data_IF_460960357325
#
_entry.id   IF_460960357325
#
_cell.length_a   1.000
_cell.length_b   1.000
_cell.length_c   1.000
_cell.angle_alpha   90.00
_cell.angle_beta   90.00
_cell.angle_gamma   90.00
#
_symmetry.space_group_name_H-M   'P 1'
#
loop_
_entity.id
_entity.type
_entity.pdbx_description
1 polymer ?
#
# COMPACT_ATOMS: atom_id res chain seq x y z
N UNK A 1 -16.51 3.23 12.09
CA UNK A 1 -16.27 3.94 11.15
C UNK A 1 -15.74 2.75 9.61
N UNK A 2 -16.26 3.58 7.93
CA UNK A 2 -16.08 2.67 7.31
C UNK A 2 -14.27 2.95 6.93
N UNK A 3 -14.12 1.53 7.10
CA UNK A 3 -12.35 1.10 6.89
C UNK A 3 -12.41 0.99 5.20
N UNK A 4 -11.55 1.70 4.80
CA UNK A 4 -11.71 1.92 3.08
C UNK A 4 -10.11 1.99 2.95
N UNK A 5 -9.56 1.37 2.00
CA UNK A 5 -8.55 1.03 1.41
C UNK A 5 -8.30 1.72 0.14
N UNK A 6 -7.76 2.64 -0.22
CA UNK A 6 -7.20 3.70 -1.73
C UNK A 6 -5.76 3.48 -2.08
N UNK A 7 -5.89 2.68 -2.88
CA UNK A 7 -4.50 2.77 -3.70
C UNK A 7 -3.92 3.66 -4.55
N UNK A 8 -3.34 4.59 -4.25
CA UNK A 8 -2.75 5.62 -4.68
C UNK A 8 -1.49 5.09 -5.46
N UNK A 9 -0.71 6.01 -6.70
CA UNK A 9 0.30 6.35 -6.79
C UNK A 9 0.79 7.48 -7.03
N UNK A 10 2.25 7.80 -6.52
CA UNK A 10 3.29 8.81 -7.38
C UNK A 10 4.49 8.68 -8.05
N UNK A 11 4.55 8.85 -9.56
CA UNK A 11 6.00 9.24 -10.02
C UNK A 11 6.42 10.32 -10.38
N UNK A 12 7.43 10.08 -10.67
CA UNK A 12 8.51 11.31 -11.30
C UNK A 12 8.89 10.43 -12.74
N UNK A 13 8.37 10.24 -13.74
CA UNK A 13 8.47 9.97 -15.16
C UNK A 13 8.62 8.16 -14.84
N UNK A 14 9.24 8.14 -14.90
CA UNK A 14 9.32 6.33 -14.61
C UNK A 14 10.20 5.90 -13.51
N UNK A 15 9.71 6.40 -12.52
CA UNK A 15 10.89 6.58 -11.07
C UNK A 15 8.68 6.33 -9.95
N UNK A 16 8.81 5.59 -9.29
CA UNK A 16 7.89 5.55 -8.66
C UNK A 16 8.02 5.98 -7.14
N UNK A 17 7.71 7.63 -6.99
CA UNK A 17 8.11 7.99 -5.54
C UNK A 17 7.28 7.83 -4.41
N UNK A 18 6.21 7.32 -4.64
CA UNK A 18 4.73 6.62 -3.49
C UNK A 18 4.14 5.90 -4.05
N UNK A 19 3.67 5.17 -2.52
CA UNK A 19 2.88 3.79 -2.85
C UNK A 19 2.53 3.85 -1.35
N UNK A 20 0.64 4.45 -1.78
CA UNK A 20 -0.33 4.01 -0.60
C UNK A 20 -0.97 4.00 -0.09
N UNK A 21 -2.20 3.34 0.57
CA UNK A 21 -3.23 2.65 0.65
C UNK A 21 -4.34 3.81 2.02
N UNK A 22 -4.04 4.79 2.42
CA UNK A 22 -4.98 5.84 3.14
C UNK A 22 -4.92 5.25 4.35
N UNK A 23 -4.49 4.30 5.25
CA UNK A 23 -4.05 3.27 6.06
C UNK A 23 -2.91 3.46 6.65
N UNK A 24 -2.41 4.51 7.75
CA UNK A 24 -1.18 4.93 8.75
C UNK A 24 -0.32 3.37 8.77
N UNK A 25 -0.75 2.26 9.13
CA UNK A 25 0.22 1.13 9.74
C UNK A 25 0.15 0.63 8.08
N UNK A 26 -0.81 0.49 7.19
CA UNK A 26 -0.21 -0.20 5.72
C UNK A 26 0.94 1.10 5.29
N UNK A 27 0.86 1.99 5.67
CA UNK A 27 1.59 3.32 4.65
C UNK A 27 2.80 3.15 4.70
N UNK A 28 3.13 2.98 6.60
CA UNK A 28 4.40 2.75 6.77
C UNK A 28 4.79 1.65 6.30
N UNK A 29 4.40 0.05 6.51
CA UNK A 29 4.84 -1.10 5.69
C UNK A 29 4.94 -1.25 4.32
N UNK A 30 4.45 -0.32 3.73
CA UNK A 30 4.71 -0.07 2.61
C UNK A 30 5.96 0.83 1.95
N UNK A 31 6.65 1.82 2.90
CA UNK A 31 7.27 2.77 2.95
C UNK A 31 8.92 1.45 3.05
N UNK A 32 7.97 0.97 3.98
CA UNK A 32 9.65 -0.65 4.17
C UNK A 32 9.97 -0.93 3.34
N UNK A 33 8.74 -1.72 2.54
CA UNK A 33 8.83 -2.41 1.16
C UNK A 33 9.96 -1.67 -0.27
N UNK A 34 8.99 -0.49 -0.14
CA UNK A 34 10.17 0.49 -0.86
C UNK A 34 11.77 0.65 -1.04
N UNK A 35 11.86 0.46 0.47
CA UNK A 35 13.29 0.99 0.64
C UNK A 35 14.30 -0.48 0.28
N UNK A 36 13.39 -1.47 -0.27
CA UNK A 36 13.73 -3.12 -0.07
C UNK A 36 13.70 -3.41 -1.20
N UNK A 37 12.72 -3.28 -2.37
CA UNK A 37 12.23 -4.07 -2.92
C UNK A 37 12.05 -3.05 -4.67
N UNK A 38 11.96 -4.08 -6.03
CA UNK A 38 11.90 -3.51 -6.68
C UNK A 38 10.41 -2.88 -7.36
N UNK A 39 10.34 -1.46 -8.04
CA UNK A 39 8.80 -1.19 -7.92
C UNK A 39 7.52 -2.11 -8.07
N UNK A 40 7.83 -2.89 -9.76
CA UNK A 40 6.84 -3.80 -9.65
C UNK A 40 6.43 -4.94 -8.53
N UNK A 41 7.34 -5.52 -7.82
CA UNK A 41 7.31 -5.77 -5.88
C UNK A 41 6.81 -5.11 -5.61
N UNK A 42 7.06 -3.70 -5.30
CA UNK A 42 6.12 -3.00 -4.30
C UNK A 42 4.61 -2.75 -5.05
N UNK A 43 4.52 -3.05 -6.12
CA UNK A 43 2.72 -2.59 -6.48
C UNK A 43 2.52 -3.95 -6.02
N UNK A 44 2.92 -4.90 -7.06
CA UNK A 44 1.86 -6.18 -6.55
C UNK A 44 1.67 -5.93 -4.90
N UNK A 45 2.76 -6.14 -4.07
CA UNK A 45 2.59 -5.80 -2.47
C UNK A 45 1.27 -4.77 -1.92
N UNK A 46 1.15 -3.76 -2.50
CA UNK A 46 0.44 -2.92 -1.99
C UNK A 46 -1.13 -3.12 -2.82
N UNK A 47 -1.52 -3.57 -3.84
CA UNK A 47 -2.21 -4.21 -4.60
C UNK A 47 -2.70 -5.24 -4.03
N UNK A 48 -1.68 -6.56 -2.98
CA UNK A 48 -2.10 -7.43 -2.53
C UNK A 48 -2.65 -7.08 -1.47
N UNK A 49 -2.07 -6.24 -0.77
CA UNK A 49 -2.75 -5.35 0.56
C UNK A 49 -3.91 -4.66 0.82
N UNK A 50 -4.46 -4.30 -0.56
CA UNK A 50 -5.38 -3.69 -0.76
C UNK A 50 -6.76 -4.79 -0.86
N UNK A 51 -6.64 -5.52 -1.64
CA UNK A 51 -7.56 -6.56 -1.74
C UNK A 51 -7.85 -7.59 -0.57
N UNK A 52 -6.93 -7.82 0.54
CA UNK A 52 -6.75 -8.72 1.48
C UNK A 52 -7.48 -7.62 2.53
N UNK A 53 -6.97 -6.43 3.12
CA UNK A 53 -7.68 -5.71 3.37
C UNK A 53 -9.65 -5.48 3.13
N UNK A 54 -9.58 -5.12 2.06
CA UNK A 54 -10.93 -5.34 1.50
C UNK A 54 -11.72 -6.28 2.02
N UNK A 55 -11.09 -7.50 1.30
CA UNK A 55 -11.81 -8.56 2.21
C UNK A 55 -12.18 -8.88 3.35
N UNK A 56 -10.96 -8.98 4.38
CA UNK A 56 -10.95 -9.02 5.88
C UNK A 56 -12.01 -8.04 6.25
N UNK A 57 -12.08 -6.71 6.08
CA UNK A 57 -12.98 -5.81 6.80
C UNK A 57 -12.58 -5.67 8.36
N UNK A 58 -11.04 -5.90 8.31
CA UNK A 58 -11.06 -5.56 9.74
C UNK A 58 -9.58 -4.16 9.47
N UNK A 59 -9.32 -3.54 10.47
CA UNK A 59 -8.25 -2.23 11.16
C UNK A 59 -7.18 -3.38 10.77
N UNK A 60 -6.23 -2.94 10.05
CA UNK A 60 -4.66 -3.46 10.68
C UNK A 60 -4.68 -3.41 12.09
N UNK A 61 -3.88 -4.31 12.05
CA UNK A 61 -3.34 -4.46 13.96
C UNK A 61 -4.82 -5.19 15.51
N UNK A 62 -5.83 -4.88 14.65
CA UNK A 62 -7.02 -5.36 15.22
C UNK A 62 -7.27 -7.10 15.37
#
# INVERSE_FOLDING_TARGET
MMFNVCLTRSSNGSEIKKVELGQPLLDDYLMFVMARARPNTVLATAYDLKVFFGAVGKSPGE
#
